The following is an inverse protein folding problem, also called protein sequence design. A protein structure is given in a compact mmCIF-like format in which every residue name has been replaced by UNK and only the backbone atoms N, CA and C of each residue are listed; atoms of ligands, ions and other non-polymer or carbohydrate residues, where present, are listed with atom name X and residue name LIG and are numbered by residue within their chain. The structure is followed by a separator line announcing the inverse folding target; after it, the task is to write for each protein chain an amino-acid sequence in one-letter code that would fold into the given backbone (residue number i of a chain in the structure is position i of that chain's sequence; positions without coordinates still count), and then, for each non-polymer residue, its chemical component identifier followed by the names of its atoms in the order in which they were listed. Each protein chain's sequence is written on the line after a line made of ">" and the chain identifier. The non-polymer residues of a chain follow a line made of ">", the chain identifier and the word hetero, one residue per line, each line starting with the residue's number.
data_IF_777397043903
#
_entry.id   IF_777397043903
#
_cell.length_a   1.000
_cell.length_b   1.000
_cell.length_c   1.000
_cell.angle_alpha   90.00
_cell.angle_beta   90.00
_cell.angle_gamma   90.00
#
_symmetry.space_group_name_H-M   'P 1'
#
loop_
_entity.id
_entity.type
_entity.pdbx_description
1 polymer ?
#
# COMPACT_ATOMS: atom_id res chain seq x y z
N UNK A 1 18.38 18.99 -3.79
CA UNK A 1 17.59 17.53 -3.65
C UNK A 1 16.62 17.42 -4.54
N UNK A 2 17.12 16.58 -4.98
CA UNK A 2 16.62 15.49 -5.95
C UNK A 2 15.14 15.03 -5.66
N UNK A 3 13.83 14.99 -5.90
CA UNK A 3 13.07 14.19 -5.63
C UNK A 3 11.84 13.75 -6.42
N UNK A 4 11.63 12.77 -6.35
CA UNK A 4 10.38 11.78 -7.12
C UNK A 4 8.68 12.09 -6.40
N UNK A 5 8.31 12.96 -7.06
CA UNK A 5 7.26 12.61 -6.47
C UNK A 5 6.00 11.64 -6.73
N UNK A 6 5.24 10.81 -5.75
CA UNK A 6 4.48 9.93 -5.98
C UNK A 6 3.62 10.59 -6.81
N UNK A 7 2.33 9.62 -7.52
CA UNK A 7 1.27 9.75 -8.39
C UNK A 7 0.59 10.33 -7.09
N UNK A 8 -0.45 11.76 -7.78
CA UNK A 8 -1.16 12.25 -5.97
C UNK A 8 -2.67 11.83 -6.83
N UNK A 9 -3.24 11.36 -7.13
CA UNK A 9 -4.69 11.38 -7.78
C UNK A 9 -5.71 12.24 -7.15
N UNK A 10 -5.25 12.59 -5.80
CA UNK A 10 -5.97 13.43 -4.68
C UNK A 10 -5.48 14.33 -4.97
N UNK A 11 -4.77 15.11 -5.81
CA UNK A 11 -3.76 16.50 -5.61
C UNK A 11 -5.16 17.85 -5.21
N UNK A 12 -6.04 17.51 -5.70
CA UNK A 12 -7.01 19.11 -5.61
C UNK A 12 -7.83 19.10 -4.14
N UNK A 13 -7.98 17.35 -3.61
CA UNK A 13 -8.43 17.12 -2.17
C UNK A 13 -7.61 17.86 -1.02
N UNK A 14 -8.23 18.53 -0.58
CA UNK A 14 -7.60 19.12 0.98
C UNK A 14 -8.10 18.36 2.25
N UNK A 15 -7.47 17.39 2.76
CA UNK A 15 -8.05 16.09 3.49
C UNK A 15 -8.44 16.82 4.66
N UNK A 16 -8.28 17.63 5.00
CA UNK A 16 -9.33 18.22 6.63
C UNK A 16 -10.26 18.65 6.23
N UNK A 17 -10.79 18.01 5.11
CA UNK A 17 -12.48 18.04 4.55
C UNK A 17 -13.50 17.10 5.07
N UNK A 18 -12.06 15.75 5.81
CA UNK A 18 -12.54 14.44 6.54
C UNK A 18 -12.53 14.98 7.80
N UNK A 19 -13.05 16.01 8.21
CA UNK A 19 -13.42 16.51 9.46
C UNK A 19 -14.52 17.07 9.58
N UNK A 20 -14.89 17.46 8.40
CA UNK A 20 -16.63 18.10 8.14
C UNK A 20 -17.74 17.08 8.47
N UNK A 21 -18.08 17.09 9.67
CA UNK A 21 -19.55 16.26 10.02
C UNK A 21 -20.44 16.07 8.95
N UNK A 22 -20.01 16.59 7.83
CA UNK A 22 -20.89 16.91 6.70
C UNK A 22 -20.76 16.00 5.31
N UNK A 23 -19.17 16.08 5.61
CA UNK A 23 -18.62 15.11 4.59
C UNK A 23 -18.95 13.84 5.01
N UNK A 24 -19.95 12.78 4.65
CA UNK A 24 -20.20 11.17 4.50
C UNK A 24 -20.17 10.65 3.42
N UNK A 25 -20.53 9.34 3.61
CA UNK A 25 -20.33 7.71 2.74
C UNK A 25 -20.10 8.48 1.12
N UNK A 26 -21.45 9.02 0.97
CA UNK A 26 -21.27 9.59 -0.47
C UNK A 26 -20.41 10.97 -0.90
N UNK A 27 -20.20 11.31 0.17
CA UNK A 27 -19.02 12.50 -0.70
C UNK A 27 -17.70 11.93 -0.54
N UNK A 28 -17.46 10.61 0.49
CA UNK A 28 -16.38 9.68 0.16
C UNK A 28 -16.18 9.03 -1.33
N UNK A 29 -16.92 8.39 -1.88
CA UNK A 29 -17.53 7.99 -3.16
C UNK A 29 -17.24 8.50 -4.02
N UNK A 30 -17.27 9.80 -4.05
CA UNK A 30 -17.54 10.58 -5.35
C UNK A 30 -16.21 11.78 -5.06
N UNK A 31 -15.59 12.26 -4.16
CA UNK A 31 -14.45 13.07 -4.01
C UNK A 31 -13.16 12.02 -3.99
N UNK A 32 -13.39 10.81 -3.51
CA UNK A 32 -12.32 10.12 -3.15
C UNK A 32 -12.28 8.73 -3.90
N UNK A 33 -13.05 8.22 -4.11
CA UNK A 33 -13.02 6.54 -4.52
C UNK A 33 -13.04 6.83 -6.25
N UNK A 34 -14.03 7.43 -6.53
CA UNK A 34 -14.22 7.70 -7.98
C UNK A 34 -13.28 8.18 -8.50
N UNK A 35 -12.36 9.03 -8.18
CA UNK A 35 -11.05 9.30 -9.19
C UNK A 35 -9.59 8.20 -8.54
N UNK A 36 -9.72 7.56 -8.04
CA UNK A 36 -8.91 6.43 -7.65
C UNK A 36 -9.51 5.40 -8.71
N UNK A 37 -10.73 4.41 -8.73
CA UNK A 37 -10.81 3.49 -9.56
C UNK A 37 -11.07 4.08 -10.96
N UNK A 38 -11.47 5.45 -11.50
CA UNK A 38 -11.49 5.84 -13.14
C UNK A 38 -9.87 5.75 -13.32
N UNK A 39 -8.88 6.18 -12.15
CA UNK A 39 -7.09 6.12 -12.39
C UNK A 39 -6.81 4.80 -12.56
N UNK A 40 -7.41 3.47 -12.25
CA UNK A 40 -7.01 2.17 -12.15
C UNK A 40 -7.62 1.59 -13.40
N UNK A 41 -8.49 2.39 -13.96
CA UNK A 41 -8.87 1.97 -15.65
C UNK A 41 -9.78 1.62 -15.80
N UNK A 42 -10.86 1.52 -14.77
CA UNK A 42 -12.42 1.26 -14.73
C UNK A 42 -13.28 2.83 -15.38
N UNK A 43 -13.91 2.41 -16.04
CA UNK A 43 -14.88 3.59 -16.19
C UNK A 43 -16.67 2.98 -16.50
N UNK A 44 -17.20 4.24 -17.26
CA UNK A 44 -18.74 3.74 -16.93
C UNK A 44 -19.22 2.37 -18.22
N UNK A 45 -18.45 2.23 -18.80
CA UNK A 45 -18.63 1.11 -20.56
C UNK A 45 -17.66 0.32 -20.09
N UNK A 46 -17.84 -1.04 -21.12
CA UNK A 46 -16.98 -2.29 -21.25
C UNK A 46 -15.60 -1.36 -21.92
N UNK A 47 -14.68 -1.86 -21.88
CA UNK A 47 -14.76 -3.53 -21.54
C UNK A 47 -14.22 -3.56 -19.68
N UNK A 48 -13.94 -2.05 -19.32
CA UNK A 48 -13.84 -2.67 -17.79
C UNK A 48 -14.65 -1.26 -17.18
N UNK A 49 -15.84 -1.78 -16.47
CA UNK A 49 -16.91 -1.18 -15.96
C UNK A 49 -17.32 -1.14 -14.27
N UNK A 50 -17.86 0.12 -14.17
CA UNK A 50 -18.01 0.25 -13.04
C UNK A 50 -19.28 0.03 -13.06
N UNK A 51 -20.04 -1.00 -12.16
CA UNK A 51 -21.52 -1.04 -12.00
C UNK A 51 -21.66 -0.93 -10.25
N UNK A 52 -22.77 0.58 -10.18
CA UNK A 52 -23.65 0.43 -9.41
C UNK A 52 -25.16 0.11 -8.91
N UNK A 53 -24.98 0.01 -7.61
CA UNK A 53 -26.98 -0.30 -7.07
C UNK A 53 -27.18 -1.17 -8.38
N UNK A 54 -26.11 -2.37 -7.60
CA UNK A 54 -26.50 -3.94 -8.22
C UNK A 54 -26.74 -4.59 -6.66
N UNK A 55 -28.26 -4.92 -7.09
CA UNK A 55 -29.41 -5.60 -6.23
C UNK A 55 -28.80 -7.20 -6.53
N UNK A 56 -28.14 -7.96 -5.20
CA UNK A 56 -28.09 -9.09 -5.10
C UNK A 56 -28.82 -9.41 -4.39
N UNK A 57 -29.38 -10.70 -4.35
CA UNK A 57 -30.77 -11.35 -3.94
C UNK A 57 -30.21 -12.33 -2.74
N UNK A 58 -30.18 -11.79 -1.20
CA UNK A 58 -30.09 -12.10 -0.57
C UNK A 58 -30.25 -13.74 0.47
N UNK A 59 -29.10 -14.15 0.40
CA UNK A 59 -29.37 -15.70 -0.29
C UNK A 59 -30.49 -16.88 0.72
N UNK A 60 -30.56 -15.68 2.13
CA UNK A 60 -31.50 -16.55 2.96
C UNK A 60 -32.50 -15.93 3.86
N UNK A 61 -33.49 -15.83 2.74
CA UNK A 61 -34.65 -14.70 4.08
C UNK A 61 -36.07 -15.52 3.86
N UNK A 62 -36.63 -16.24 4.45
CA UNK A 62 -37.76 -16.88 4.93
C UNK A 62 -38.10 -16.84 5.88
N UNK A 63 -39.16 -16.01 5.73
CA UNK A 63 -39.52 -15.29 7.20
C UNK A 63 -41.23 -16.23 7.59
N UNK A 64 -40.96 -17.25 7.99
CA UNK A 64 -42.35 -18.40 7.86
C UNK A 64 -42.95 -18.73 6.72
N UNK A 65 -43.84 -19.24 6.16
CA UNK A 65 -44.06 -19.53 5.15
C UNK A 65 -44.06 -18.56 3.39
N UNK A 66 -43.59 -17.22 4.10
CA UNK A 66 -43.78 -16.36 3.42
C UNK A 66 -42.28 -16.41 2.37
N UNK A 67 -41.72 -16.32 1.44
CA UNK A 67 -40.66 -15.76 0.86
C UNK A 67 -40.49 -14.16 0.39
N UNK A 68 -39.43 -13.51 0.89
CA UNK A 68 -39.79 -11.95 1.07
C UNK A 68 -38.26 -11.73 0.46
N UNK A 69 -37.88 -11.01 -0.78
CA UNK A 69 -36.72 -11.13 -1.47
C UNK A 69 -35.82 -9.93 -0.44
N UNK A 70 -35.24 -10.19 -0.15
CA UNK A 70 -34.39 -8.96 0.48
C UNK A 70 -33.50 -8.86 -0.18
N UNK A 71 -32.42 -7.44 -0.42
CA UNK A 71 -31.54 -7.30 -1.39
C UNK A 71 -30.20 -6.85 -0.38
N UNK A 72 -29.15 -7.23 -0.89
CA UNK A 72 -27.84 -6.81 -0.64
C UNK A 72 -26.79 -6.05 -1.97
N UNK A 73 -26.50 -4.30 -1.57
CA UNK A 73 -25.94 -3.46 -2.72
C UNK A 73 -24.83 -3.23 -2.27
N UNK A 74 -23.87 -4.06 -3.00
CA UNK A 74 -22.45 -3.17 -3.08
C UNK A 74 -22.43 -1.40 -3.44
N UNK A 75 -21.66 -0.97 -3.16
CA UNK A 75 -21.65 0.12 -3.67
C UNK A 75 -20.76 0.43 -5.01
N UNK A 76 -19.73 -0.55 -5.25
CA UNK A 76 -19.17 -0.55 -6.74
C UNK A 76 -19.14 -1.93 -6.69
N UNK A 77 -19.56 -2.77 -7.77
CA UNK A 77 -19.40 -3.64 -8.50
C UNK A 77 -18.27 -3.26 -9.83
N UNK A 78 -16.95 -4.24 -9.56
CA UNK A 78 -15.81 -3.91 -10.98
C UNK A 78 -16.56 -4.90 -12.17
N UNK A 79 -16.32 -5.14 -13.30
CA UNK A 79 -16.19 -5.84 -14.32
C UNK A 79 -15.25 -5.27 -15.47
N UNK A 80 -14.20 -6.79 -15.90
CA UNK A 80 -13.73 -6.71 -16.73
C UNK A 80 -14.17 -8.00 -18.00
N UNK A 81 -14.89 -7.42 -19.14
CA UNK A 81 -14.95 -8.33 -20.46
C UNK A 81 -16.19 -8.99 -19.93
N UNK A 82 -16.73 -8.53 -19.06
CA UNK A 82 -18.09 -8.46 -19.00
C UNK A 82 -17.94 -9.76 -17.57
N UNK A 83 -17.23 -10.09 -17.02
CA UNK A 83 -16.81 -10.95 -15.72
C UNK A 83 -16.91 -9.92 -14.59
N UNK A 84 -17.53 -10.06 -13.72
CA UNK A 84 -17.52 -9.68 -12.10
C UNK A 84 -15.97 -9.73 -11.78
N UNK A 85 -14.87 -9.24 -11.35
CA UNK A 85 -13.79 -8.75 -10.67
C UNK A 85 -13.40 -8.55 -9.31
N UNK A 86 -13.81 -7.60 -8.73
CA UNK A 86 -13.90 -7.15 -7.67
C UNK A 86 -15.03 -6.40 -6.83
N UNK A 87 -15.36 -6.05 -5.73
CA UNK A 87 -16.18 -5.51 -5.36
C UNK A 87 -15.21 -4.35 -4.44
N UNK A 88 -15.97 -3.19 -4.16
CA UNK A 88 -15.56 -2.02 -3.24
C UNK A 88 -17.04 -1.46 -2.56
N UNK A 89 -16.98 -1.61 -1.30
CA UNK A 89 -17.65 -0.95 -0.28
C UNK A 89 -16.96 0.46 0.32
N UNK A 90 -18.12 1.44 0.29
CA UNK A 90 -17.96 2.49 1.03
C UNK A 90 -18.28 2.73 2.39
N UNK A 91 -17.50 3.75 3.26
CA UNK A 91 -17.83 4.04 4.37
C UNK A 91 -17.98 5.52 4.97
N UNK A 92 -18.61 5.94 5.77
CA UNK A 92 -17.90 7.21 5.87
C UNK A 92 -16.86 7.30 6.93
N UNK A 93 -15.96 8.65 6.85
CA UNK A 93 -14.89 9.01 7.40
C UNK A 93 -14.70 8.50 9.00
N UNK A 94 -15.54 8.04 9.85
CA UNK A 94 -15.67 7.89 11.37
C UNK A 94 -15.76 6.31 11.52
N UNK A 95 -16.21 6.18 10.41
CA UNK A 95 -16.24 4.08 10.46
C UNK A 95 -15.27 3.46 10.43
N UNK A 96 -15.01 1.51 11.09
CA UNK A 96 -14.09 1.33 11.05
C UNK A 96 -14.36 0.66 9.87
N UNK A 97 -12.87 0.33 9.03
CA UNK A 97 -12.61 -0.86 7.39
C UNK A 97 -12.01 -1.68 8.00
N UNK A 98 -11.52 -2.08 9.56
CA UNK A 98 -11.09 -3.30 9.51
C UNK A 98 -11.20 -3.79 10.84
N UNK A 99 -11.37 -5.12 11.10
CA UNK A 99 -11.77 -5.99 12.30
C UNK A 99 -13.01 -5.41 12.47
N UNK A 100 -13.95 -5.31 11.71
CA UNK A 100 -15.23 -4.33 12.05
C UNK A 100 -16.48 -5.39 11.35
N UNK A 101 -17.80 -4.91 11.36
CA UNK A 101 -18.60 -5.62 10.70
C UNK A 101 -19.20 -4.92 9.18
N UNK A 102 -18.90 -4.21 8.82
CA UNK A 102 -18.18 -3.25 7.88
C UNK A 102 -17.52 -4.46 6.80
N UNK A 103 -16.36 -5.40 7.09
CA UNK A 103 -15.69 -5.85 6.61
C UNK A 103 -16.36 -7.00 6.18
N UNK A 104 -17.54 -7.92 7.58
CA UNK A 104 -18.06 -9.06 7.08
C UNK A 104 -19.38 -8.75 5.63
N UNK A 105 -20.10 -7.67 5.86
CA UNK A 105 -21.18 -7.13 5.16
C UNK A 105 -19.99 -7.19 4.07
N UNK A 106 -19.31 -6.33 3.55
CA UNK A 106 -18.09 -6.80 2.09
C UNK A 106 -17.84 -7.76 1.66
N UNK A 107 -17.04 -8.85 2.49
CA UNK A 107 -17.09 -9.92 2.29
C UNK A 107 -18.08 -10.83 1.67
N UNK A 108 -19.40 -10.53 2.17
CA UNK A 108 -20.48 -11.35 1.75
C UNK A 108 -20.99 -11.02 0.36
N UNK A 109 -20.54 -9.71 -0.34
CA UNK A 109 -20.69 -9.73 -1.25
C UNK A 109 -19.90 -9.81 -2.18
N UNK A 110 -18.83 -9.81 -1.90
CA UNK A 110 -17.57 -10.91 -2.96
C UNK A 110 -17.91 -11.77 -3.27
N UNK A 111 -18.34 -12.88 -2.08
CA UNK A 111 -18.44 -14.13 -2.10
C UNK A 111 -20.16 -14.43 -2.40
N UNK A 112 -21.08 -13.55 -2.98
CA UNK A 112 -22.71 -14.17 -3.36
C UNK A 112 -22.26 -14.57 -4.39
N UNK A 113 -23.11 -15.39 -4.70
CA UNK A 113 -23.16 -16.34 -5.46
C UNK A 113 -23.25 -15.66 -7.19
N UNK A 114 -24.09 -14.40 -7.17
CA UNK A 114 -24.17 -14.03 -8.31
C UNK A 114 -22.87 -13.20 -8.74
N UNK A 115 -21.56 -12.93 -7.80
CA UNK A 115 -20.97 -12.13 -7.95
C UNK A 115 -19.63 -12.93 -8.36
N UNK A 116 -19.07 -13.96 -6.73
CA UNK A 116 -18.03 -14.86 -6.82
C UNK A 116 -17.17 -14.10 -7.22
N UNK A 117 -16.42 -13.11 -6.72
CA UNK A 117 -15.15 -12.57 -6.72
C UNK A 117 -13.80 -12.89 -5.79
N UNK A 118 -12.37 -13.00 -6.38
CA UNK A 118 -11.39 -13.08 -4.99
C UNK A 118 -11.08 -11.43 -4.27
N UNK A 119 -11.40 -10.92 -4.59
CA UNK A 119 -10.87 -9.27 -4.02
C UNK A 119 -11.99 -8.76 -3.67
N UNK A 120 -12.49 -8.00 -2.48
CA UNK A 120 -13.19 -6.94 -2.10
C UNK A 120 -11.86 -5.64 -1.61
N UNK A 121 -12.92 -4.46 -1.57
CA UNK A 121 -11.85 -3.51 -0.74
C UNK A 121 -12.83 -3.02 0.01
N UNK A 122 -12.80 -2.05 1.16
CA UNK A 122 -13.15 -0.72 2.06
C UNK A 122 -12.30 0.18 2.30
N UNK A 123 -13.20 1.44 1.76
CA UNK A 123 -12.34 2.78 1.82
C UNK A 123 -13.35 3.42 3.04
N UNK A 124 -12.90 4.08 4.14
CA UNK A 124 -13.61 5.40 4.41
C UNK A 124 -13.42 7.02 4.19
N UNK A 125 -12.19 7.01 2.71
CA UNK A 125 -11.99 7.99 2.97
C UNK A 125 -10.83 8.31 3.58
N UNK A 126 -10.46 7.63 4.84
CA UNK A 126 -9.26 7.75 5.18
C UNK A 126 -7.99 7.42 5.53
N UNK A 127 -8.46 5.48 5.07
CA UNK A 127 -7.76 4.22 4.98
C UNK A 127 -8.39 3.72 3.96
N UNK A 128 -7.76 3.16 2.97
CA UNK A 128 -8.09 2.14 2.35
C UNK A 128 -7.57 0.61 2.26
N UNK A 129 -8.58 -0.61 2.76
CA UNK A 129 -8.39 -1.74 3.01
C UNK A 129 -8.68 -2.97 2.04
N UNK A 130 -7.75 -3.53 1.49
CA UNK A 130 -8.40 -4.62 0.01
C UNK A 130 -7.81 -6.08 0.86
N UNK A 131 -8.77 -6.75 0.55
CA UNK A 131 -9.05 -8.09 0.96
C UNK A 131 -8.70 -9.11 -0.18
N UNK A 132 -8.49 -10.12 0.23
CA UNK A 132 -8.40 -11.44 -0.40
C UNK A 132 -9.98 -12.41 0.17
N UNK A 133 -10.82 -12.88 -0.50
CA UNK A 133 -11.81 -14.01 0.36
C UNK A 133 -11.38 -14.74 0.88
N UNK A 134 -9.97 -15.81 1.24
CA UNK A 134 -9.11 -16.33 1.44
C UNK A 134 -8.42 -15.76 2.30
N UNK A 135 -8.74 -14.95 2.75
CA UNK A 135 -7.74 -14.22 4.11
C UNK A 135 -8.49 -13.40 4.94
N UNK A 136 -7.60 -13.59 6.30
CA UNK A 136 -9.24 -12.83 7.56
C UNK A 136 -8.17 -11.35 7.36
N UNK A 137 -6.69 -11.29 7.45
CA UNK A 137 -5.99 -9.77 7.16
C UNK A 137 -6.13 -9.31 6.06
N UNK A 138 -6.48 -7.77 6.11
CA UNK A 138 -5.86 -7.30 4.30
C UNK A 138 -4.68 -7.70 3.77
N UNK A 139 -4.87 -7.64 2.44
CA UNK A 139 -3.80 -7.80 1.71
C UNK A 139 -3.01 -6.54 1.54
N UNK A 140 -3.53 -5.23 1.23
CA UNK A 140 -3.13 -4.29 1.72
C UNK A 140 -3.92 -3.19 2.31
N UNK A 141 -3.29 -2.32 3.45
CA UNK A 141 -4.30 -1.29 4.10
C UNK A 141 -3.28 -0.24 4.25
N UNK A 142 -3.67 0.83 4.24
CA UNK A 142 -2.94 2.15 4.12
C UNK A 142 -3.71 3.53 4.21
N UNK A 143 -3.41 4.35 4.87
CA UNK A 143 -3.32 5.60 5.13
C UNK A 143 -3.93 6.56 3.71
N UNK A 144 -5.39 7.05 3.07
CA UNK A 144 -5.22 7.48 1.60
C UNK A 144 -4.03 8.55 1.27
N UNK A 145 -3.39 9.10 2.21
CA UNK A 145 -2.73 10.04 1.44
C UNK A 145 -1.47 9.79 1.31
N UNK A 146 -1.08 8.22 1.82
CA UNK A 146 0.08 7.38 1.23
C UNK A 146 -0.33 6.35 -0.08
N UNK A 147 -1.07 6.41 -0.62
CA UNK A 147 -1.96 6.14 -1.90
C UNK A 147 -0.68 5.70 -3.29
N UNK A 148 -0.07 7.50 -3.50
CA UNK A 148 0.77 6.99 -3.99
C UNK A 148 1.86 6.33 -4.32
N UNK A 149 2.34 5.57 -2.91
CA UNK A 149 3.16 4.37 -2.53
C UNK A 149 2.77 3.36 -2.51
N UNK A 150 1.41 2.90 -2.21
CA UNK A 150 0.24 1.83 -2.93
C UNK A 150 0.01 1.35 -4.05
N UNK A 151 0.43 2.32 -4.97
CA UNK A 151 -0.36 2.49 -6.51
C UNK A 151 0.06 1.32 -7.77
N UNK A 152 1.44 0.81 -7.54
CA UNK A 152 1.72 -0.03 -8.06
C UNK A 152 0.94 -1.28 -7.32
N UNK A 153 0.89 -1.32 -6.37
CA UNK A 153 0.70 -2.75 -5.42
C UNK A 153 -1.31 -2.83 -5.77
N UNK A 154 -1.84 -1.68 -6.01
CA UNK A 154 -3.00 -1.33 -5.86
C UNK A 154 -3.62 -1.96 -7.69
N UNK A 155 -2.72 -1.27 -8.97
CA UNK A 155 -2.83 -1.87 -9.82
C UNK A 155 -1.96 -3.45 -10.17
N UNK A 156 -1.32 -3.45 -9.53
CA UNK A 156 -0.71 -5.23 -9.14
C UNK A 156 -2.10 -6.50 -9.28
N UNK A 157 -3.00 -5.90 -7.94
CA UNK A 157 -4.16 -6.81 -7.51
C UNK A 157 -5.39 -6.82 -8.47
N UNK A 158 -5.80 -5.27 -8.30
CA UNK A 158 -7.13 -5.02 -8.75
C UNK A 158 -6.99 -4.27 -10.20
N UNK A 159 -6.07 -3.94 -11.02
CA UNK A 159 -6.01 -3.47 -12.23
C UNK A 159 -6.37 -4.22 -13.37
N UNK A 160 -7.42 -3.85 -13.89
CA UNK A 160 -8.15 -4.39 -14.92
C UNK A 160 -7.15 -5.93 -15.92
N UNK A 161 -6.19 -5.67 -15.90
CA UNK A 161 -5.21 -6.75 -16.49
C UNK A 161 -4.45 -7.81 -15.72
N UNK A 162 -4.55 -7.45 -14.44
CA UNK A 162 -3.98 -8.30 -13.19
C UNK A 162 -5.05 -8.91 -12.65
N UNK A 163 -6.66 -8.61 -12.26
CA UNK A 163 -7.30 -8.68 -11.19
C UNK A 163 -7.70 -10.36 -11.61
N UNK A 164 -7.86 -10.88 -12.83
CA UNK A 164 -7.75 -12.58 -12.38
C UNK A 164 -6.65 -13.40 -12.12
N UNK A 165 -5.59 -12.49 -12.31
CA UNK A 165 -4.38 -14.02 -11.95
C UNK A 165 -3.91 -13.34 -10.50
N UNK A 166 -4.03 -15.36 -10.09
CA UNK A 166 -4.05 -15.53 -8.97
C UNK A 166 -2.65 -15.75 -8.52
N UNK A 167 -1.45 -14.58 -8.74
CA UNK A 167 -0.22 -14.56 -7.67
C UNK A 167 -0.82 -13.99 -6.58
N UNK A 168 -0.43 -14.87 -5.68
CA UNK A 168 0.16 -14.50 -4.70
C UNK A 168 0.85 -13.55 -3.74
N UNK A 169 0.79 -12.25 -3.36
CA UNK A 169 2.15 -11.28 -3.42
C UNK A 169 3.08 -12.14 -2.74
N UNK A 170 4.22 -12.28 -3.94
CA UNK A 170 5.34 -12.55 -2.99
C UNK A 170 6.23 -11.27 -3.47
N UNK A 171 7.12 -11.49 -1.94
CA UNK A 171 7.69 -10.31 -2.31
C UNK A 171 8.93 -10.22 -3.18
N UNK A 172 8.99 -9.76 -3.06
CA UNK A 172 10.32 -9.84 -4.40
C UNK A 172 11.93 -10.45 -3.57
N UNK A 173 12.60 -10.50 -4.47
CA UNK A 173 14.01 -11.28 -3.84
C UNK A 173 14.89 -10.17 -3.05
N UNK A 174 15.41 -10.59 -1.91
CA UNK A 174 16.13 -9.95 -0.92
C UNK A 174 17.22 -9.68 -1.76
N UNK A 175 18.09 -8.18 -2.14
CA UNK A 175 18.90 -7.68 -2.77
C UNK A 175 20.53 -8.28 -2.07
N UNK A 176 20.32 -7.92 -0.77
CA UNK A 176 21.60 -8.48 0.07
C UNK A 176 21.79 -9.51 -0.11
N UNK A 177 20.84 -10.45 -0.03
CA UNK A 177 20.86 -12.16 -0.08
C UNK A 177 21.75 -12.05 -1.61
N UNK A 178 20.95 -11.81 -2.33
CA UNK A 178 21.32 -12.05 -3.89
C UNK A 178 22.79 -11.45 -3.96
N UNK A 179 22.94 -10.28 -3.81
CA UNK A 179 24.80 -10.04 -3.95
C UNK A 179 25.33 -10.87 -3.51
N UNK A 180 25.11 -11.74 -1.93
CA UNK A 180 26.12 -12.43 -1.26
C UNK A 180 26.39 -13.52 -1.99
N UNK A 181 25.56 -14.09 -2.47
CA UNK A 181 25.03 -15.26 -3.28
C UNK A 181 25.94 -15.18 -4.64
N UNK A 182 26.88 -14.17 -5.13
CA UNK A 182 27.02 -13.53 -6.43
C UNK A 182 28.49 -13.41 -5.83
N UNK A 183 29.13 -13.19 -4.64
CA UNK A 183 30.09 -12.78 -3.78
C UNK A 183 30.62 -11.72 -3.67
N UNK A 184 29.63 -10.88 -3.70
CA UNK A 184 29.83 -9.04 -3.56
C UNK A 184 29.97 -9.04 -1.74
N UNK A 185 29.75 -9.81 -1.03
CA UNK A 185 29.92 -10.07 0.00
C UNK A 185 31.50 -9.37 0.64
N UNK A 186 32.54 -9.98 -0.10
CA UNK A 186 33.85 -9.02 -0.03
C UNK A 186 34.31 -7.86 -0.39
N UNK A 187 32.90 -6.86 -1.04
CA UNK A 187 33.42 -5.76 -1.56
C UNK A 187 32.89 -4.85 -0.52
N UNK A 188 33.93 -3.50 -0.37
CA UNK A 188 33.73 -3.01 0.59
C UNK A 188 32.94 -2.07 -0.04
N UNK A 189 32.79 -1.79 -1.01
CA UNK A 189 32.08 -0.30 -1.80
C UNK A 189 31.28 -0.59 -3.01
N UNK A 190 30.20 -0.67 -2.75
CA UNK A 190 28.96 -0.76 -3.77
C UNK A 190 27.98 0.74 -4.42
N UNK A 191 27.83 1.13 -5.35
CA UNK A 191 27.58 2.49 -5.28
C UNK A 191 25.79 2.18 -5.98
N UNK A 192 24.83 2.68 -5.71
CA UNK A 192 23.52 2.49 -6.16
C UNK A 192 22.77 4.10 -5.86
N UNK A 193 22.79 4.46 -7.19
CA UNK A 193 22.01 6.20 -7.75
C UNK A 193 20.46 6.16 -7.77
N UNK A 194 20.54 7.18 -7.50
CA UNK A 194 19.01 7.54 -6.98
C UNK A 194 18.12 6.60 -6.54
N UNK A 195 18.78 5.92 -5.14
CA UNK A 195 17.78 5.18 -4.30
C UNK A 195 16.65 5.80 -3.48
N UNK A 196 15.17 5.58 -4.17
CA UNK A 196 13.70 6.33 -3.21
C UNK A 196 13.85 6.02 -1.44
N UNK A 197 13.96 7.80 -0.73
CA UNK A 197 13.89 6.94 0.73
C UNK A 197 12.52 7.63 0.65
N UNK A 198 11.38 6.58 1.23
CA UNK A 198 10.13 6.84 1.21
C UNK A 198 10.14 6.78 2.72
N UNK A 199 10.62 6.36 3.56
CA UNK A 199 10.70 6.65 4.58
C UNK A 199 11.79 6.00 5.58
N UNK A 200 12.19 6.65 6.90
CA UNK A 200 13.25 6.26 7.56
C UNK A 200 12.89 5.89 9.00
N UNK A 201 13.54 4.90 9.73
CA UNK A 201 13.08 4.36 10.81
C UNK A 201 14.63 4.22 11.98
N UNK A 202 14.11 4.50 13.22
CA UNK A 202 15.30 4.68 14.42
C UNK A 202 15.75 2.77 14.47
N UNK A 203 16.54 2.75 14.76
CA UNK A 203 16.61 1.72 15.04
C UNK A 203 17.96 1.83 16.66
N UNK A 204 17.99 0.67 17.14
CA UNK A 204 19.08 0.27 18.42
C UNK A 204 20.31 -0.23 17.63
N UNK A 205 21.25 0.21 18.74
CA UNK A 205 21.46 1.12 19.85
C UNK A 205 21.49 2.80 19.20
N UNK A 206 22.16 3.14 17.68
CA UNK A 206 22.39 4.10 17.08
C UNK A 206 22.10 4.30 15.93
N UNK A 207 21.64 2.95 15.41
CA UNK A 207 21.43 2.90 13.68
C UNK A 207 20.15 3.52 13.04
N UNK A 208 20.02 3.34 12.18
CA UNK A 208 18.68 4.02 11.38
C UNK A 208 18.97 3.12 9.96
N UNK A 209 17.82 2.82 9.39
CA UNK A 209 17.26 2.28 8.20
C UNK A 209 16.04 2.63 7.36
N UNK A 210 15.99 2.13 6.38
CA UNK A 210 14.79 2.29 5.38
C UNK A 210 14.56 1.40 4.62
N UNK A 211 13.74 0.80 3.64
CA UNK A 211 13.67 0.27 2.69
C UNK A 211 13.12 0.61 1.67
N UNK A 212 13.43 -0.46 -0.01
CA UNK A 212 12.83 0.05 -0.96
C UNK A 212 13.34 -0.78 -1.70
N UNK A 213 12.15 -0.54 -2.93
CA UNK A 213 12.26 -1.61 -4.20
C UNK A 213 13.22 -1.02 -5.40
N UNK A 214 14.03 -1.95 -5.57
CA UNK A 214 14.84 -1.78 -7.15
C UNK A 214 14.99 -3.10 -8.07
N UNK A 215 15.03 -2.04 -8.97
CA UNK A 215 15.06 -2.67 -10.42
C UNK A 215 16.56 -3.00 -10.70
N UNK A 216 16.81 -4.44 -11.23
CA UNK A 216 18.64 -4.67 -11.52
C UNK A 216 18.17 -5.65 -12.92
N UNK A 217 18.48 -5.47 -14.07
CA UNK A 217 18.71 -6.04 -15.39
C UNK A 217 17.20 -6.65 -15.93
N UNK A 218 16.19 -7.08 -14.92
CA UNK A 218 14.81 -7.31 -15.17
C UNK A 218 14.32 -7.42 -14.40
N UNK A 219 15.04 -8.08 -12.93
CA UNK A 219 14.08 -8.36 -11.84
C UNK A 219 14.10 -7.41 -10.58
N UNK A 220 13.01 -7.73 -10.35
CA UNK A 220 12.44 -6.53 -9.09
C UNK A 220 12.91 -7.50 -7.59
N UNK A 221 13.88 -6.12 -6.88
CA UNK A 221 14.49 -6.70 -5.52
C UNK A 221 14.00 -5.61 -4.42
N UNK A 222 13.26 -6.28 -3.49
CA UNK A 222 13.64 -5.58 -1.49
C UNK A 222 15.02 -5.27 -1.56
N UNK A 223 15.22 -4.06 -0.81
CA UNK A 223 16.68 -3.50 0.00
C UNK A 223 16.17 -3.40 0.95
N UNK A 224 17.04 -3.35 1.83
CA UNK A 224 16.99 -2.53 3.60
C UNK A 224 18.48 -2.06 3.38
N UNK A 225 18.24 -0.84 4.12
CA UNK A 225 19.78 0.05 3.69
C UNK A 225 20.23 0.21 5.51
N UNK A 226 21.06 -0.01 6.05
CA UNK A 226 21.18 0.42 7.67
C UNK A 226 22.19 1.19 7.75
N UNK A 227 22.15 2.36 8.55
CA UNK A 227 23.35 3.23 8.53
C UNK A 227 23.49 3.98 10.40
N UNK A 228 24.87 4.42 9.82
CA UNK A 228 24.75 5.09 11.74
C UNK A 228 24.76 6.82 11.61
N UNK A 229 24.79 7.10 12.30
CA UNK A 229 25.02 8.37 12.95
C UNK A 229 25.95 9.43 11.48
N UNK A 230 26.77 8.72 11.86
CA UNK A 230 27.94 9.52 10.31
C UNK A 230 27.26 9.49 9.09
N UNK A 231 27.12 8.68 8.60
CA UNK A 231 25.89 8.53 7.03
C UNK A 231 24.47 9.53 7.43
N UNK A 232 23.79 9.24 9.11
CA UNK A 232 22.60 10.18 9.12
C UNK A 232 22.63 11.25 8.73
N UNK A 233 23.84 11.91 9.34
CA UNK A 233 24.42 13.42 9.57
C UNK A 233 24.85 13.88 8.16
N UNK A 234 24.83 12.86 7.06
CA UNK A 234 24.64 13.29 5.92
C UNK A 234 23.34 13.46 4.58
N UNK A 235 22.38 12.83 5.74
CA UNK A 235 21.14 13.12 5.04
C UNK A 235 20.60 14.68 5.53
N UNK A 236 21.29 15.67 5.82
CA UNK A 236 20.98 16.92 6.12
C UNK A 236 20.93 17.88 5.24
N UNK A 237 19.80 18.75 4.72
CA UNK A 237 19.47 19.31 3.42
C UNK A 237 19.08 18.23 2.02
N UNK A 238 19.70 16.80 2.28
CA UNK A 238 18.57 15.79 1.55
C UNK A 238 17.56 14.91 1.73
N UNK A 239 16.69 15.58 2.93
CA UNK A 239 15.23 15.68 3.66
C UNK A 239 14.88 16.66 4.02
N UNK A 240 13.78 16.70 4.58
CA UNK A 240 12.82 18.07 4.95
C UNK A 240 13.52 17.95 6.61
N UNK A 241 13.83 19.56 6.75
CA UNK A 241 14.72 19.39 8.18
C UNK A 241 13.72 18.90 9.28
N UNK A 242 12.38 19.12 9.56
CA UNK A 242 11.53 18.87 10.43
C UNK A 242 11.67 17.00 10.69
N UNK A 243 11.49 16.10 9.44
CA UNK A 243 11.82 15.15 9.87
C UNK A 243 13.44 14.41 10.19
N UNK A 244 14.38 14.92 10.05
CA UNK A 244 15.62 14.95 10.28
C UNK A 244 15.81 15.34 11.51
N UNK A 245 15.32 16.40 11.91
CA UNK A 245 15.12 16.48 13.50
C UNK A 245 14.57 15.92 14.38
N UNK A 246 13.44 15.22 13.86
CA UNK A 246 12.33 14.02 14.48
C UNK A 246 13.09 13.06 14.42
N UNK A 247 14.03 12.18 13.46
CA UNK A 247 14.78 11.23 13.61
C UNK A 247 16.15 11.27 14.82
N UNK A 248 16.79 12.76 14.70
CA UNK A 248 17.56 13.12 15.46
C UNK A 248 17.43 12.82 16.67
N UNK A 249 16.33 13.12 17.34
CA UNK A 249 16.35 13.31 18.48
C UNK A 249 15.97 11.45 19.08
N UNK A 250 16.63 11.07 19.77
CA UNK A 250 16.49 9.86 20.79
C UNK A 250 15.45 9.49 21.58
N UNK A 251 14.90 9.02 21.98
CA UNK A 251 14.07 8.39 23.22
C UNK A 251 14.33 6.98 23.81
N UNK A 252 14.71 6.74 25.06
CA UNK A 252 15.22 5.28 25.40
C UNK A 252 13.58 4.06 25.45
N UNK A 253 12.24 5.13 25.57
CA UNK A 253 11.36 4.35 25.19
C UNK A 253 10.74 4.20 24.08
N UNK A 254 11.25 4.56 23.07
CA UNK A 254 10.31 4.70 21.63
C UNK A 254 11.39 4.87 20.20
N UNK A 255 11.16 4.31 19.22
CA UNK A 255 11.84 4.31 18.54
C UNK A 255 10.91 5.20 16.87
N UNK A 256 11.48 6.38 16.81
CA UNK A 256 11.14 7.13 15.99
C UNK A 256 10.75 6.67 13.93
N UNK A 257 10.02 6.91 13.59
CA UNK A 257 9.60 6.65 12.20
C UNK A 257 9.17 7.75 11.29
N UNK A 258 9.83 8.22 10.60
CA UNK A 258 9.20 9.69 9.82
C UNK A 258 8.76 8.77 8.07
N UNK A 259 8.19 9.08 7.68
CA UNK A 259 7.64 8.61 6.23
C UNK A 259 7.03 9.59 5.41
N UNK A 260 7.67 9.38 3.73
CA UNK A 260 7.37 11.05 3.09
C UNK A 260 6.24 10.40 2.10
N UNK A 261 5.00 10.70 2.44
CA UNK A 261 3.41 10.06 2.13
C UNK A 261 4.09 10.16 0.20
N UNK A 262 4.22 11.74 -0.16
CA UNK A 262 3.89 12.43 -1.86
C UNK A 262 5.45 12.42 -2.01
N UNK A 263 6.25 11.90 -1.82
CA UNK A 263 7.65 12.21 -2.18
C UNK A 263 8.92 10.92 -1.78
N UNK A 264 9.41 10.60 -2.69
CA UNK A 264 10.51 9.83 -2.52
C UNK A 264 11.72 10.96 -2.18
N UNK A 265 12.52 11.17 -1.53
CA UNK A 265 14.36 11.95 -1.42
C UNK A 265 14.99 10.61 -1.95
N UNK A 266 15.75 11.17 -3.46
CA UNK A 266 16.62 10.63 -4.28
C UNK A 266 17.77 10.33 -3.46
N UNK A 267 18.47 9.62 -3.16
CA UNK A 267 19.73 9.97 -2.66
C UNK A 267 20.87 8.70 -3.21
N UNK A 268 22.10 9.15 -3.53
CA UNK A 268 23.06 7.62 -4.20
C UNK A 268 23.60 7.55 -2.88
N UNK A 269 24.29 6.48 -2.89
CA UNK A 269 24.21 6.05 -1.70
C UNK A 269 25.79 4.64 -2.17
N UNK A 270 27.07 4.93 -1.18
CA UNK A 270 28.02 3.94 -1.32
C UNK A 270 27.85 2.84 -0.31
N UNK A 271 27.62 1.37 -0.36
CA UNK A 271 27.57 0.79 0.79
C UNK A 271 28.42 -0.44 0.71
N UNK A 272 28.21 -1.66 1.76
CA UNK A 272 28.61 -2.89 1.76
C UNK A 272 27.63 -3.92 2.03
N UNK A 273 27.79 -4.84 1.48
CA UNK A 273 26.75 -6.30 2.11
C UNK A 273 26.91 -6.14 3.75
N UNK A 274 25.74 -5.91 4.56
CA UNK A 274 25.90 -6.20 6.19
C UNK A 274 26.45 -7.78 6.31
N UNK A 275 26.15 -8.22 7.52
CA UNK A 275 27.21 -9.41 7.82
C UNK A 275 26.16 -10.48 8.38
N UNK A 276 24.68 -9.82 9.37
CA UNK A 276 23.75 -10.51 10.28
C UNK A 276 22.55 -10.54 9.20
N UNK A 277 22.26 -11.54 8.94
CA UNK A 277 20.52 -11.97 8.92
C UNK A 277 19.66 -11.35 9.57
N UNK A 278 18.32 -11.00 9.32
CA UNK A 278 17.22 -10.40 9.79
C UNK A 278 16.18 -11.15 9.50
N UNK A 279 15.16 -11.23 9.95
CA UNK A 279 14.17 -11.79 9.93
C UNK A 279 12.81 -11.35 10.59
N UNK A 280 11.57 -11.46 9.55
CA UNK A 280 10.37 -10.94 9.70
C UNK A 280 9.06 -11.86 9.51
N UNK A 281 7.83 -12.00 9.57
CA UNK A 281 7.07 -12.45 9.81
C UNK A 281 7.01 -13.09 7.81
N UNK A 282 7.28 -11.94 6.93
CA UNK A 282 7.31 -12.29 5.89
C UNK A 282 8.43 -13.00 5.06
N UNK A 283 9.46 -12.42 5.41
CA UNK A 283 11.27 -12.95 5.16
C UNK A 283 12.48 -13.09 5.71
N UNK A 284 13.16 -13.66 5.46
CA UNK A 284 14.40 -13.80 5.69
C UNK A 284 15.39 -12.62 4.69
N UNK A 285 15.83 -11.85 5.33
CA UNK A 285 16.79 -10.71 4.43
C UNK A 285 18.11 -10.31 5.01
N UNK A 286 19.22 -9.61 4.40
CA UNK A 286 20.21 -9.06 4.90
C UNK A 286 20.48 -7.57 4.37
N UNK A 287 20.28 -7.06 5.61
CA UNK A 287 20.69 -5.45 5.05
C UNK A 287 21.87 -4.91 4.26
N UNK A 288 21.91 -3.49 3.61
CA UNK A 288 23.05 -3.18 2.84
C UNK A 288 23.43 -2.01 3.99
N UNK A 289 24.95 -2.45 4.57
CA UNK A 289 25.56 -1.35 5.21
C UNK A 289 25.63 0.04 4.78
N UNK A 290 25.37 1.18 5.10
CA UNK A 290 25.75 2.45 4.08
C UNK A 290 26.82 3.03 4.85
N UNK A 291 27.72 3.04 4.19
CA UNK A 291 29.02 3.78 3.87
C UNK A 291 29.20 5.19 3.99
N UNK A 292 28.52 5.76 3.21
CA UNK A 292 28.15 7.26 3.01
C UNK A 292 27.30 7.60 2.40
N UNK A 293 26.93 8.65 1.96
CA UNK A 293 25.79 9.20 1.36
C UNK A 293 26.20 10.02 0.09
N UNK A 294 26.25 10.10 -1.07
CA UNK A 294 26.84 10.82 -2.24
C UNK A 294 26.05 11.84 -2.50
#
# INVERSE_FOLDING_TARGET
>A
MKQKKFLNILHDLDFQILNNPEFQEDSVREEIILPIIRELGYGTSKPHQIIRSRKLLHPYVSIGSKKKNIYIIPDYLFEVDGKPAWILDAKGPNEKIINSRNVEQAYSYAIHSEVRVNYFALCNGREFALYHIGRIQPILHFNITELGKYWDSLMKFIGPNNVFQNSPFKLAKDLGLHLKRLGFDKSESLIFHEIPVTEIGQLDPDMFSFSGGLKLDDQSYVVTWDFDQSAFAQLRGKIPEDAYSTLKERDNQSRKVVRFNDVAYLINVDCRIGEDLQENENEIFLPMLINRII
#
